data_IF_760646329850
#
_entry.id   IF_760646329850
#
_cell.length_a   1.000
_cell.length_b   1.000
_cell.length_c   1.000
_cell.angle_alpha   90.00
_cell.angle_beta   90.00
_cell.angle_gamma   90.00
#
_symmetry.space_group_name_H-M   'P 1'
#
loop_
_entity.id
_entity.type
_entity.pdbx_description
1 polymer ?
#
# COMPACT_ATOMS: atom_id res chain seq x y z
N UNK A 1 -40.05 5.44 8.40
CA UNK A 1 -40.24 6.44 6.41
C UNK A 1 -40.25 5.03 5.64
N UNK A 2 -41.19 5.63 4.67
CA UNK A 2 -41.45 4.47 3.63
C UNK A 2 -40.05 4.97 2.71
N UNK A 3 -39.03 4.11 3.22
CA UNK A 3 -38.09 3.66 1.80
C UNK A 3 -38.70 3.26 0.63
N UNK A 4 -38.27 3.95 -0.85
CA UNK A 4 -38.94 3.89 -1.58
C UNK A 4 -37.86 3.46 -2.32
N UNK A 5 -38.18 2.64 -3.06
CA UNK A 5 -37.66 1.54 -4.21
C UNK A 5 -35.98 2.23 -4.74
N UNK A 6 -36.08 3.28 -5.11
CA UNK A 6 -34.60 3.95 -5.82
C UNK A 6 -33.70 4.06 -4.11
N UNK A 7 -34.57 4.63 -2.82
CA UNK A 7 -33.63 4.57 -1.57
C UNK A 7 -33.08 3.57 -1.46
N UNK A 8 -33.27 2.72 -1.33
CA UNK A 8 -33.01 1.47 -0.60
C UNK A 8 -32.10 0.55 -1.60
N UNK A 9 -32.18 0.77 -2.87
CA UNK A 9 -31.15 0.91 -3.92
C UNK A 9 -29.85 1.41 -3.78
N UNK A 10 -29.87 2.45 -3.62
CA UNK A 10 -29.01 3.40 -3.77
C UNK A 10 -27.83 2.90 -2.06
N UNK A 11 -28.69 3.13 -1.55
CA UNK A 11 -28.31 2.15 0.47
C UNK A 11 -27.51 1.06 0.02
N UNK A 12 -27.77 -0.15 -0.64
CA UNK A 12 -27.33 -1.14 -1.16
C UNK A 12 -25.95 -1.18 -2.15
N UNK A 13 -26.00 -0.04 -3.00
CA UNK A 13 -24.97 0.21 -4.32
C UNK A 13 -23.59 0.14 -3.66
N UNK A 14 -22.35 -0.38 -3.85
CA UNK A 14 -21.15 -0.07 -3.25
C UNK A 14 -21.22 -0.11 -1.83
N UNK A 15 -22.27 -0.94 -1.21
CA UNK A 15 -22.07 -1.12 0.69
C UNK A 15 -22.08 0.21 1.29
N UNK A 16 -20.60 -0.40 2.07
CA UNK A 16 -20.35 0.86 3.27
C UNK A 16 -19.43 2.06 2.52
N UNK A 17 -20.05 2.36 1.47
CA UNK A 17 -19.28 3.93 0.97
C UNK A 17 -20.35 5.06 1.67
N UNK A 18 -19.55 6.15 1.66
CA UNK A 18 -20.58 7.12 1.97
C UNK A 18 -21.23 7.68 0.75
N UNK A 19 -22.50 8.34 1.15
CA UNK A 19 -23.72 8.45 0.22
C UNK A 19 -22.92 9.24 -1.10
N UNK A 20 -22.87 10.45 -0.66
CA UNK A 20 -21.99 11.63 -1.96
C UNK A 20 -21.29 10.70 -3.12
N UNK A 21 -20.45 9.65 -2.70
CA UNK A 21 -19.52 8.72 -3.34
C UNK A 21 -20.19 8.33 -4.33
N UNK A 22 -21.31 7.39 -3.61
CA UNK A 22 -22.18 6.33 -4.88
C UNK A 22 -22.60 7.18 -5.37
N UNK A 23 -23.61 8.65 -5.22
CA UNK A 23 -24.07 9.53 -5.73
C UNK A 23 -23.47 9.73 -7.34
N UNK A 24 -22.06 10.19 -6.56
CA UNK A 24 -20.68 10.65 -8.23
C UNK A 24 -20.73 10.00 -8.65
N UNK A 25 -20.35 8.51 -8.52
CA UNK A 25 -20.16 7.22 -9.49
C UNK A 25 -21.06 6.96 -10.21
N UNK A 26 -22.87 7.03 -9.60
CA UNK A 26 -24.18 7.08 -10.56
C UNK A 26 -24.02 8.03 -11.21
N UNK A 27 -23.28 9.63 -10.88
CA UNK A 27 -23.17 10.15 -11.96
C UNK A 27 -22.77 10.22 -13.12
N UNK A 28 -21.54 9.82 -12.35
CA UNK A 28 -20.15 8.94 -13.57
C UNK A 28 -20.76 8.50 -15.31
N UNK A 29 -21.40 7.29 -14.21
CA UNK A 29 -22.26 6.25 -15.37
C UNK A 29 -23.22 6.99 -16.08
N UNK A 30 -23.83 7.83 -15.78
CA UNK A 30 -24.76 8.29 -16.35
C UNK A 30 -24.41 9.59 -17.54
N UNK A 31 -23.02 10.05 -17.33
CA UNK A 31 -22.17 11.25 -17.65
C UNK A 31 -21.42 10.71 -19.43
N UNK A 32 -20.99 9.36 -18.93
CA UNK A 32 -20.08 8.74 -20.25
C UNK A 32 -20.79 8.25 -21.55
N UNK A 33 -22.29 7.98 -21.81
CA UNK A 33 -22.65 7.69 -22.77
C UNK A 33 -22.94 9.15 -22.97
N UNK A 34 -23.41 9.83 -22.23
CA UNK A 34 -23.93 11.34 -22.85
C UNK A 34 -22.88 11.81 -24.19
N UNK A 35 -21.75 11.72 -22.92
CA UNK A 35 -20.33 12.15 -23.23
C UNK A 35 -20.06 11.92 -25.01
N UNK A 36 -19.97 10.14 -24.98
CA UNK A 36 -19.68 9.60 -26.33
C UNK A 36 -20.28 10.29 -26.76
N UNK A 37 -21.73 10.11 -27.24
CA UNK A 37 -22.73 10.69 -28.39
C UNK A 37 -22.51 12.26 -28.61
N UNK A 38 -21.94 13.36 -27.20
CA UNK A 38 -22.07 14.37 -27.82
C UNK A 38 -20.40 15.31 -28.07
N UNK A 39 -19.85 14.21 -27.79
CA UNK A 39 -18.11 15.38 -27.73
C UNK A 39 -17.03 14.12 -28.44
N UNK A 40 -17.93 12.70 -28.45
CA UNK A 40 -16.97 11.61 -28.85
C UNK A 40 -15.94 11.07 -28.07
N UNK A 41 -15.18 10.08 -28.93
CA UNK A 41 -14.70 8.97 -27.69
C UNK A 41 -13.30 9.87 -27.55
N UNK A 42 -12.76 10.37 -28.29
CA UNK A 42 -11.56 11.14 -27.64
C UNK A 42 -11.69 12.00 -26.41
N UNK A 43 -12.39 12.51 -26.20
CA UNK A 43 -12.94 13.56 -24.77
C UNK A 43 -13.59 12.65 -23.94
N UNK A 44 -14.61 11.84 -23.97
CA UNK A 44 -14.54 10.27 -23.61
C UNK A 44 -13.87 9.47 -22.87
N UNK A 45 -12.77 9.56 -23.68
CA UNK A 45 -11.78 8.45 -23.14
C UNK A 45 -10.88 9.22 -21.67
N UNK A 46 -10.48 10.82 -22.28
CA UNK A 46 -9.96 11.57 -20.96
C UNK A 46 -10.78 11.37 -19.77
N UNK A 47 -12.30 12.06 -20.18
CA UNK A 47 -13.06 12.05 -18.97
C UNK A 47 -13.08 10.44 -18.31
N UNK A 48 -13.01 9.66 -18.57
CA UNK A 48 -12.72 8.54 -18.16
C UNK A 48 -11.52 7.89 -17.23
N UNK A 49 -10.74 8.73 -17.92
CA UNK A 49 -9.80 8.46 -17.09
C UNK A 49 -9.46 9.16 -15.72
N UNK A 50 -9.57 10.49 -15.92
CA UNK A 50 -9.81 11.57 -14.67
C UNK A 50 -10.95 10.98 -13.62
N UNK A 51 -12.02 10.18 -14.02
CA UNK A 51 -12.99 9.95 -13.34
C UNK A 51 -12.19 8.46 -12.68
N UNK A 52 -11.70 7.53 -13.47
CA UNK A 52 -11.07 6.27 -12.88
C UNK A 52 -9.80 7.18 -11.55
N UNK A 53 -8.94 7.74 -11.88
CA UNK A 53 -8.21 8.30 -11.05
C UNK A 53 -9.20 9.03 -9.61
N UNK A 54 -9.95 9.85 -9.85
CA UNK A 54 -10.90 9.75 -8.94
C UNK A 54 -11.39 8.82 -7.94
N UNK A 55 -11.91 7.83 -8.70
CA UNK A 55 -11.71 6.16 -7.91
C UNK A 55 -10.66 5.85 -6.77
N UNK A 56 -9.54 6.12 -7.59
CA UNK A 56 -8.12 5.63 -7.16
C UNK A 56 -7.69 6.52 -5.99
N UNK A 57 -8.14 7.45 -6.07
CA UNK A 57 -7.72 9.06 -5.02
C UNK A 57 -8.63 8.82 -3.51
N UNK A 58 -10.02 8.10 -4.09
CA UNK A 58 -10.98 7.72 -2.93
C UNK A 58 -10.24 6.56 -1.81
N UNK A 59 -9.54 5.79 -2.23
CA UNK A 59 -9.25 4.44 -2.10
C UNK A 59 -8.87 4.92 -0.47
N UNK A 60 -8.02 5.50 -0.53
CA UNK A 60 -8.26 6.50 0.94
C UNK A 60 -9.16 6.31 2.27
N UNK A 61 -10.47 6.08 1.46
CA UNK A 61 -11.41 6.05 2.71
C UNK A 61 -12.43 4.89 2.14
N UNK A 62 -12.38 4.24 0.92
CA UNK A 62 -13.32 3.37 0.30
C UNK A 62 -12.75 2.68 -0.48
N UNK A 63 -13.12 0.96 -0.99
CA UNK A 63 -11.96 0.00 -1.45
C UNK A 63 -12.67 0.55 -3.15
N UNK A 64 -11.45 1.24 -4.05
CA UNK A 64 -11.78 1.98 -5.18
C UNK A 64 -12.17 0.47 -6.35
N UNK A 65 -11.74 -0.32 -5.73
CA UNK A 65 -11.98 -1.70 -7.25
C UNK A 65 -13.07 -1.43 -7.86
N UNK A 66 -14.38 -1.59 -6.51
CA UNK A 66 -15.67 -1.69 -7.10
C UNK A 66 -16.39 -0.49 -7.84
N UNK A 67 -15.83 0.69 -7.70
CA UNK A 67 -16.38 1.41 -8.79
C UNK A 67 -15.46 1.97 -9.85
N UNK A 68 -14.25 1.65 -10.11
CA UNK A 68 -13.40 1.37 -11.23
C UNK A 68 -13.57 0.61 -12.07
N UNK A 69 -14.04 -0.46 -11.20
CA UNK A 69 -14.33 -2.00 -12.35
C UNK A 69 -15.81 -1.58 -13.03
N UNK A 70 -16.68 -0.80 -12.08
CA UNK A 70 -17.99 -0.11 -13.14
C UNK A 70 -17.53 -0.03 -14.49
N UNK A 71 -17.07 1.79 -14.04
CA UNK A 71 -16.85 2.75 -14.92
C UNK A 71 -15.82 2.00 -16.18
N UNK A 72 -14.60 0.97 -15.61
CA UNK A 72 -13.85 -0.16 -16.77
C UNK A 72 -15.07 -1.05 -17.61
N UNK A 73 -16.17 -1.35 -16.81
CA UNK A 73 -16.95 -2.12 -17.45
C UNK A 73 -17.82 -1.74 -18.02
N UNK A 74 -18.34 -0.06 -17.95
CA UNK A 74 -18.59 0.74 -18.88
C UNK A 74 -18.29 0.88 -20.02
N UNK A 75 -17.22 1.46 -20.22
CA UNK A 75 -15.87 1.51 -21.28
C UNK A 75 -16.40 0.66 -22.36
N UNK A 76 -16.59 -0.68 -21.53
CA UNK A 76 -16.60 -1.73 -22.77
C UNK A 76 -17.64 -2.56 -23.53
N UNK A 77 -18.93 -1.89 -22.48
CA UNK A 77 -20.21 -1.93 -22.88
C UNK A 77 -20.79 -0.72 -23.74
N UNK A 78 -20.28 0.61 -23.72
CA UNK A 78 -20.61 1.92 -24.65
C UNK A 78 -19.58 1.62 -25.82
N UNK A 79 -18.59 0.65 -26.00
CA UNK A 79 -17.84 0.31 -27.06
C UNK A 79 -16.31 0.93 -27.17
N UNK A 80 -15.83 1.59 -26.46
CA UNK A 80 -14.75 2.53 -26.29
C UNK A 80 -13.23 1.29 -26.45
N UNK A 81 -13.77 0.37 -25.86
CA UNK A 81 -12.87 -0.79 -25.55
C UNK A 81 -13.32 -2.35 -26.31
N UNK A 82 -12.95 -3.33 -26.80
CA UNK A 82 -13.06 -4.11 -26.96
C UNK A 82 -12.69 -5.01 -25.86
N UNK A 83 -13.77 -6.42 -25.25
CA UNK A 83 -13.26 -7.21 -24.38
C UNK A 83 -12.21 -7.89 -24.61
N UNK A 84 -11.41 -8.32 -25.77
CA UNK A 84 -10.39 -9.06 -26.34
C UNK A 84 -9.04 -8.45 -26.22
N UNK A 85 -9.76 -6.58 -26.44
CA UNK A 85 -8.72 -5.63 -26.10
C UNK A 85 -7.95 -5.32 -24.43
N UNK A 86 -9.11 -5.26 -23.60
CA UNK A 86 -9.11 -5.80 -22.18
C UNK A 86 -8.03 -6.72 -21.91
N UNK A 87 -8.65 -7.76 -22.48
CA UNK A 87 -8.29 -9.26 -21.75
C UNK A 87 -6.39 -9.50 -22.29
N UNK A 88 -5.98 -9.17 -23.76
CA UNK A 88 -4.95 -9.13 -23.94
C UNK A 88 -3.84 -7.85 -23.48
N UNK A 89 -4.52 -6.19 -23.13
CA UNK A 89 -3.50 -5.77 -21.75
C UNK A 89 -3.69 -6.61 -20.49
N UNK A 90 -4.73 -6.72 -19.92
CA UNK A 90 -4.49 -7.50 -18.93
C UNK A 90 -3.68 -8.85 -18.57
N UNK A 91 -3.27 -9.61 -19.56
CA UNK A 91 -2.91 -10.68 -19.48
C UNK A 91 -1.42 -10.07 -19.54
N UNK A 92 -0.74 -9.00 -20.28
CA UNK A 92 0.70 -8.43 -20.30
C UNK A 92 1.26 -7.73 -19.24
N UNK A 93 0.10 -7.38 -18.46
CA UNK A 93 0.11 -6.61 -17.10
C UNK A 93 0.58 -7.60 -16.12
N UNK A 94 -0.15 -9.00 -16.26
CA UNK A 94 -0.70 -9.86 -15.40
C UNK A 94 1.18 -10.33 -14.54
N UNK A 95 1.99 -10.38 -15.51
CA UNK A 95 3.24 -10.65 -15.09
C UNK A 95 3.95 -9.21 -13.93
N UNK A 96 3.49 -8.15 -13.88
CA UNK A 96 3.90 -7.32 -12.88
C UNK A 96 3.16 -7.44 -12.00
N UNK A 97 2.01 -7.95 -11.79
CA UNK A 97 0.97 -8.22 -10.52
C UNK A 97 1.41 -9.23 -9.81
N UNK A 98 2.17 -10.23 -10.41
CA UNK A 98 2.49 -11.76 -10.12
C UNK A 98 3.73 -11.35 -9.32
N UNK A 99 5.14 -10.25 -10.51
CA UNK A 99 5.84 -9.82 -9.58
C UNK A 99 5.36 -9.34 -8.13
N UNK A 100 4.83 -8.61 -8.38
CA UNK A 100 4.24 -7.42 -7.22
C UNK A 100 3.90 -8.31 -5.85
N UNK A 101 3.48 -9.13 -6.32
CA UNK A 101 2.38 -10.12 -5.25
C UNK A 101 3.76 -11.32 -4.70
N UNK A 102 4.69 -11.82 -5.48
CA UNK A 102 5.56 -12.49 -4.88
C UNK A 102 6.58 -11.70 -4.17
N UNK A 103 6.80 -10.35 -4.91
CA UNK A 103 7.82 -9.38 -3.95
C UNK A 103 6.94 -8.88 -2.74
N UNK A 104 5.72 -9.23 -2.46
CA UNK A 104 5.10 -8.68 -1.09
C UNK A 104 5.13 -9.47 -0.61
N UNK A 105 4.84 -11.14 -0.91
CA UNK A 105 4.77 -12.58 0.05
C UNK A 105 6.65 -12.66 0.31
N UNK A 106 7.57 -12.31 -0.24
CA UNK A 106 8.74 -12.64 -0.32
C UNK A 106 9.02 -11.54 0.98
N UNK A 107 9.21 -10.34 1.05
CA UNK A 107 9.51 -9.77 1.92
C UNK A 107 8.48 -9.93 3.36
N UNK A 108 7.37 -10.29 3.20
CA UNK A 108 6.80 -10.62 4.69
C UNK A 108 7.31 -11.66 5.11
N UNK A 109 7.56 -12.83 4.30
CA UNK A 109 8.53 -13.96 4.57
C UNK A 109 10.03 -13.77 5.36
N UNK A 110 10.76 -12.75 4.64
CA UNK A 110 12.09 -12.57 5.11
C UNK A 110 12.05 -11.34 5.96
N UNK A 111 10.74 -10.99 6.19
CA UNK A 111 11.41 -9.91 7.77
C UNK A 111 11.35 -10.68 8.92
N UNK A 112 10.55 -11.57 9.67
CA UNK A 112 10.88 -12.27 10.26
C UNK A 112 11.91 -12.94 10.52
N UNK A 113 12.47 -13.75 9.47
CA UNK A 113 13.35 -14.56 9.81
C UNK A 113 14.96 -13.69 9.56
N UNK A 114 14.53 -12.22 9.06
CA UNK A 114 15.78 -11.74 9.16
C UNK A 114 15.96 -10.57 10.67
N UNK A 115 14.67 -10.27 11.29
CA UNK A 115 14.82 -10.15 12.58
C UNK A 115 15.45 -10.76 13.65
N UNK A 116 14.79 -12.26 13.59
CA UNK A 116 15.52 -13.47 14.23
C UNK A 116 16.83 -13.28 14.09
N UNK A 117 17.29 -13.44 12.94
CA UNK A 117 19.18 -13.16 12.30
C UNK A 117 19.78 -12.44 13.30
N UNK A 118 19.41 -11.02 12.31
CA UNK A 118 19.82 -9.96 13.38
C UNK A 118 19.81 -10.32 14.73
N UNK A 119 19.18 -10.42 15.59
CA UNK A 119 18.68 -10.24 17.20
C UNK A 119 19.89 -11.63 17.38
N UNK A 120 20.24 -12.48 16.76
CA UNK A 120 20.76 -13.54 17.71
C UNK A 120 22.62 -13.52 16.88
N UNK A 121 22.60 -12.66 16.24
CA UNK A 121 23.93 -12.15 16.04
C UNK A 121 24.29 -11.14 16.64
N UNK A 122 23.55 -10.41 17.13
CA UNK A 122 23.39 -9.29 18.29
C UNK A 122 23.92 -9.97 19.29
N UNK A 123 23.32 -11.39 20.49
CA UNK A 123 23.33 -11.93 20.91
C UNK A 123 24.94 -12.97 21.35
N UNK A 124 25.03 -12.66 20.03
CA UNK A 124 26.09 -13.80 20.05
C UNK A 124 27.34 -13.24 20.05
N UNK A 125 27.52 -12.26 19.63
CA UNK A 125 28.95 -11.58 19.51
C UNK A 125 29.22 -10.38 20.56
N UNK A 126 30.28 -10.84 21.49
CA UNK A 126 30.84 -10.12 22.13
C UNK A 126 31.58 -8.73 21.82
N UNK A 127 31.98 -8.62 21.28
CA UNK A 127 33.04 -8.18 20.32
C UNK A 127 32.27 -6.71 19.26
N UNK A 128 32.92 -5.65 19.46
CA UNK A 128 32.02 -4.41 18.60
C UNK A 128 32.46 -3.78 17.69
N UNK A 129 33.51 -4.19 17.34
CA UNK A 129 33.99 -4.64 16.21
C UNK A 129 33.43 -5.60 14.70
N UNK A 130 33.42 -6.98 15.29
CA UNK A 130 33.00 -8.05 14.63
C UNK A 130 31.25 -8.23 14.81
N UNK A 131 30.73 -7.64 15.59
CA UNK A 131 29.63 -7.37 15.37
C UNK A 131 29.05 -6.06 14.05
N UNK A 132 29.85 -5.28 14.12
CA UNK A 132 29.53 -4.05 13.05
C UNK A 132 29.89 -5.00 11.66
N UNK A 133 31.02 -5.50 11.82
CA UNK A 133 31.27 -6.34 10.13
C UNK A 133 30.72 -7.25 9.69
N UNK A 134 29.77 -8.64 10.93
CA UNK A 134 28.53 -9.30 10.99
C UNK A 134 27.71 -8.61 10.04
N UNK A 135 27.08 -7.21 11.22
CA UNK A 135 25.93 -6.73 10.48
C UNK A 135 26.05 -6.17 9.47
N UNK A 136 26.80 -5.48 8.87
CA UNK A 136 27.39 -5.05 7.38
C UNK A 136 26.76 -6.04 6.11
N UNK A 137 27.80 -7.28 6.51
CA UNK A 137 28.14 -8.43 5.44
C UNK A 137 26.47 -8.97 5.09
N UNK A 138 25.76 -8.71 6.32
CA UNK A 138 24.44 -9.65 6.23
C UNK A 138 23.39 -8.71 5.33
N UNK A 139 23.95 -7.40 5.80
CA UNK A 139 22.82 -6.40 5.26
C UNK A 139 23.29 -6.34 3.86
N UNK A 140 24.12 -6.11 3.32
CA UNK A 140 24.64 -6.70 2.40
C UNK A 140 23.95 -7.50 1.00
N UNK A 141 24.50 -8.62 1.96
CA UNK A 141 23.81 -10.36 1.31
C UNK A 141 22.64 -10.08 1.51
N UNK A 142 21.43 -9.91 2.29
CA UNK A 142 20.29 -9.53 2.34
C UNK A 142 19.70 -8.25 1.26
N UNK A 143 20.11 -7.38 0.99
CA UNK A 143 19.85 -5.98 -0.09
C UNK A 143 19.62 -6.57 -1.68
N UNK A 144 20.13 -7.55 -1.64
CA UNK A 144 19.97 -8.66 -3.06
C UNK A 144 18.60 -9.00 -3.44
N UNK A 145 17.89 -9.33 -1.89
CA UNK A 145 17.01 -10.50 -1.84
C UNK A 145 15.67 -9.84 -1.25
N UNK A 146 15.66 -8.17 -0.84
CA UNK A 146 14.84 -7.40 -0.76
C UNK A 146 14.68 -6.21 -0.94
N UNK A 147 13.10 -5.65 -1.25
CA UNK A 147 13.31 -4.27 -1.61
C UNK A 147 13.57 -3.05 -1.29
N UNK A 148 14.26 -1.96 -1.34
CA UNK A 148 15.38 -0.85 -1.33
C UNK A 148 14.84 -0.19 -0.07
N UNK A 149 13.72 -0.07 -0.03
CA UNK A 149 12.98 0.62 1.01
C UNK A 149 12.67 -0.71 2.37
N UNK A 150 12.31 -1.72 1.99
CA UNK A 150 12.19 -2.18 3.36
C UNK A 150 13.42 -2.96 4.19
N UNK A 151 14.42 -3.03 3.34
CA UNK A 151 15.89 -3.11 3.93
C UNK A 151 16.27 -1.70 4.79
N UNK A 152 15.76 -0.29 4.50
CA UNK A 152 16.10 0.74 5.20
C UNK A 152 15.43 1.16 6.23
N UNK A 153 14.06 0.18 6.16
CA UNK A 153 13.17 0.20 7.37
C UNK A 153 13.66 -0.89 8.64
N UNK A 154 14.27 -2.02 8.03
CA UNK A 154 14.83 -2.85 8.86
C UNK A 154 16.07 -2.39 9.69
N UNK A 155 17.15 -2.04 8.83
CA UNK A 155 18.39 -1.20 9.36
C UNK A 155 18.14 0.14 9.91
N UNK A 156 16.70 1.20 10.11
CA UNK A 156 16.34 2.11 10.90
C UNK A 156 15.84 1.54 12.27
N UNK A 157 15.18 0.37 11.45
CA UNK A 157 14.39 -0.17 13.24
C UNK A 157 15.42 -1.23 13.99
N UNK A 158 16.08 -1.21 13.83
CA UNK A 158 17.68 -1.86 14.48
C UNK A 158 18.57 -1.33 14.76
N UNK A 159 18.76 0.21 14.21
CA UNK A 159 19.67 1.29 14.44
C UNK A 159 18.64 1.93 16.04
N UNK A 160 17.12 2.05 15.55
CA UNK A 160 16.52 2.61 16.92
C UNK A 160 16.87 1.82 17.81
N UNK A 161 16.75 0.29 17.94
CA UNK A 161 16.60 -0.68 19.34
C UNK A 161 17.98 -0.72 19.87
N UNK A 162 19.60 -0.37 19.06
CA UNK A 162 20.43 -0.43 19.62
C UNK A 162 20.59 1.02 20.26
N UNK A 163 20.13 2.36 19.85
CA UNK A 163 19.90 3.17 20.28
C UNK A 163 19.58 3.51 21.44
N UNK A 164 17.88 2.85 21.74
CA UNK A 164 17.04 2.74 23.03
C UNK A 164 17.99 2.14 23.81
N UNK A 165 19.04 0.67 23.48
CA UNK A 165 19.71 -0.28 24.69
C UNK A 165 20.62 0.63 24.77
N UNK A 166 21.30 1.23 24.06
CA UNK A 166 22.70 2.10 24.57
C UNK A 166 22.14 3.68 25.46
N UNK A 167 21.25 4.39 25.21
CA UNK A 167 20.70 5.26 25.95
C UNK A 167 19.81 4.63 27.40
N UNK A 168 19.64 3.67 27.42
CA UNK A 168 19.37 2.92 28.90
C UNK A 168 20.17 2.43 29.58
N UNK A 169 21.05 2.06 29.07
CA UNK A 169 22.82 1.61 30.15
C UNK A 169 22.85 3.16 30.23
N UNK A 170 23.32 4.24 29.32
CA UNK A 170 24.30 5.45 29.50
C UNK A 170 23.18 6.41 30.60
N UNK A 171 21.76 6.82 30.52
CA UNK A 171 21.37 7.18 31.62
C UNK A 171 20.99 6.74 33.31
N UNK A 172 21.66 4.82 32.82
CA UNK A 172 21.97 4.36 34.60
C UNK A 172 20.42 4.47 35.28
N UNK A 173 19.56 4.01 34.47
CA UNK A 173 17.88 3.96 35.60
C UNK A 173 17.23 2.83 35.73
N UNK A 174 16.63 2.06 37.13
CA UNK A 174 16.40 1.10 36.78
C UNK A 174 15.05 0.52 36.14
N UNK A 175 14.59 -0.94 35.98
CA UNK A 175 14.06 -1.74 35.10
C UNK A 175 12.64 -1.07 35.28
N UNK A 176 12.00 -0.45 36.13
CA UNK A 176 10.76 -0.13 35.56
C UNK A 176 10.23 1.20 35.97
N UNK A 177 10.84 2.26 34.61
CA UNK A 177 10.48 3.57 34.31
C UNK A 177 9.82 3.42 32.24
N UNK A 178 8.60 3.55 32.34
CA UNK A 178 8.16 4.09 31.04
C UNK A 178 9.26 5.30 30.71
N UNK A 179 10.18 5.08 29.41
CA UNK A 179 11.57 5.87 29.12
C UNK A 179 10.88 6.56 27.92
N UNK A 180 10.78 7.57 27.67
CA UNK A 180 10.88 8.86 26.21
C UNK A 180 11.73 8.82 25.65
N UNK A 181 12.30 7.97 24.92
CA UNK A 181 13.05 8.20 23.87
C UNK A 181 14.23 9.81 23.20
N UNK A 182 13.25 10.21 23.29
CA UNK A 182 13.30 11.86 22.74
C UNK A 182 13.98 12.83 23.79
N UNK A 183 14.07 12.61 24.33
CA UNK A 183 14.60 13.71 25.87
C UNK A 183 16.40 13.22 26.19
N UNK A 184 17.34 14.12 25.48
CA UNK A 184 18.78 13.40 25.93
C UNK A 184 19.22 14.42 27.40
N UNK A 185 18.39 14.83 28.23
CA UNK A 185 18.94 15.62 29.15
C UNK A 185 19.35 14.94 30.26
N UNK A 186 19.06 13.69 30.34
CA UNK A 186 19.76 12.59 31.06
C UNK A 186 20.65 11.65 30.82
N UNK A 187 21.65 11.74 29.96
CA UNK A 187 22.86 11.47 29.23
C UNK A 187 24.24 11.93 29.87
N UNK A 188 25.10 10.83 30.94
CA UNK A 188 26.01 11.18 31.28
C UNK A 188 27.23 11.27 30.94
#
# INVERSE_FOLDING_TARGET
MKNTVPHALIENFLNHTPTWYKLTIMAFLILNPILLVSAGPFVTGWVLIVEFIFTLAMALKSYPLQPGGLLALEAVIIGMTSPATVYHEALNNFQVILLLIFMVAGIYFMKDLLLFLFTKILLGVQSKIILGLLFTIMGAFLSAFLDALTVTAVIIAVALGFYNIYHRVASGKSYHASHDSTDDQDVK
#
